data_IF_297303070601
#
_entry.id   IF_297303070601
#
_cell.length_a   1.000
_cell.length_b   1.000
_cell.length_c   1.000
_cell.angle_alpha   90.00
_cell.angle_beta   90.00
_cell.angle_gamma   90.00
#
_symmetry.space_group_name_H-M   'P 1'
#
loop_
_entity.id
_entity.type
_entity.pdbx_description
1 polymer ?
#
# COMPACT_ATOMS: atom_id res chain seq x y z
N UNK A 1 -6.04 -23.63 14.92
CA UNK A 1 -4.82 -22.76 15.79
C UNK A 1 -4.74 -21.84 15.81
N UNK A 2 -5.38 -20.79 16.87
CA UNK A 2 -5.07 -19.68 17.60
C UNK A 2 -4.08 -19.28 17.81
N UNK A 3 -2.95 -18.96 16.87
CA UNK A 3 -1.39 -17.95 17.46
C UNK A 3 -1.96 -17.16 18.53
N UNK A 4 -1.27 -17.34 19.69
CA UNK A 4 -1.21 -16.17 20.95
C UNK A 4 -0.62 -15.15 21.12
N UNK A 5 -0.90 -14.37 21.19
CA UNK A 5 -0.09 -12.93 21.73
C UNK A 5 0.86 -12.26 20.43
N UNK A 6 2.16 -13.13 20.67
CA UNK A 6 3.11 -11.74 20.25
C UNK A 6 3.88 -12.53 18.65
N UNK A 7 3.40 -14.18 18.58
CA UNK A 7 3.15 -14.69 17.53
C UNK A 7 2.92 -14.46 16.23
N UNK A 8 1.56 -13.89 16.55
CA UNK A 8 0.39 -13.41 15.76
C UNK A 8 0.97 -11.91 15.18
N UNK A 9 1.09 -11.34 16.27
CA UNK A 9 1.77 -9.66 15.85
C UNK A 9 3.24 -9.74 14.97
N UNK A 10 3.95 -10.41 15.06
CA UNK A 10 4.88 -10.66 14.00
C UNK A 10 4.53 -11.20 12.75
N UNK A 11 3.44 -11.70 12.71
CA UNK A 11 3.25 -12.22 11.00
C UNK A 11 2.21 -10.97 10.99
N UNK A 12 1.56 -10.01 11.27
CA UNK A 12 0.91 -9.24 10.91
C UNK A 12 1.81 -8.24 10.45
N UNK A 13 3.08 -7.85 10.65
CA UNK A 13 4.14 -7.05 10.83
C UNK A 13 4.94 -6.97 9.87
N UNK A 14 5.44 -8.76 9.48
CA UNK A 14 5.60 -9.52 8.23
C UNK A 14 4.81 -9.29 7.06
N UNK A 15 3.49 -9.52 7.02
CA UNK A 15 2.19 -9.07 6.12
C UNK A 15 2.60 -7.81 5.90
N UNK A 16 2.15 -6.59 6.66
CA UNK A 16 2.33 -5.55 6.70
C UNK A 16 3.89 -4.93 5.61
N UNK A 17 5.26 -5.26 6.23
CA UNK A 17 6.27 -5.53 5.29
C UNK A 17 6.48 -5.85 3.89
N UNK A 18 5.49 -6.80 3.96
CA UNK A 18 5.69 -7.63 2.51
C UNK A 18 4.42 -6.85 1.42
N UNK A 19 3.40 -6.50 1.71
CA UNK A 19 2.59 -5.49 1.14
C UNK A 19 3.39 -4.10 0.56
N UNK A 20 3.76 -3.21 1.54
CA UNK A 20 4.58 -2.72 1.26
C UNK A 20 5.94 -2.61 0.51
N UNK A 21 6.52 -3.45 0.27
CA UNK A 21 7.64 -3.54 -0.59
C UNK A 21 7.40 -4.37 -1.83
N UNK A 22 5.80 -5.12 -1.86
CA UNK A 22 5.28 -5.04 -3.27
C UNK A 22 4.94 -4.03 -3.58
N UNK A 23 3.75 -3.25 -3.16
CA UNK A 23 3.79 -1.61 -4.00
C UNK A 23 4.89 -0.50 -3.91
N UNK A 24 5.93 -1.16 -3.56
CA UNK A 24 7.29 0.09 -3.75
C UNK A 24 7.73 -0.54 -5.26
N UNK A 25 7.93 -2.11 -5.30
CA UNK A 25 8.53 -2.20 -6.61
C UNK A 25 7.28 -2.50 -7.67
N UNK A 26 6.26 -2.86 -7.49
CA UNK A 26 5.13 -3.19 -8.51
C UNK A 26 4.61 -2.05 -8.95
N UNK A 27 4.31 -0.71 -7.97
CA UNK A 27 2.94 0.00 -7.82
C UNK A 27 3.64 1.01 -8.23
N UNK A 28 4.86 1.50 -7.34
CA UNK A 28 5.86 2.75 -7.81
C UNK A 28 6.60 2.42 -8.62
N UNK A 29 7.75 1.43 -8.52
CA UNK A 29 8.60 1.62 -9.62
C UNK A 29 8.17 1.16 -11.02
N UNK A 30 7.21 -0.19 -10.97
CA UNK A 30 6.59 -0.68 -12.16
C UNK A 30 5.67 -0.01 -12.29
N UNK A 31 4.75 0.84 -11.94
CA UNK A 31 3.53 1.91 -12.67
C UNK A 31 4.22 3.24 -12.91
N UNK A 32 5.32 3.99 -12.07
CA UNK A 32 6.01 4.93 -13.35
C UNK A 32 6.61 4.22 -13.94
N UNK A 33 7.09 3.85 -14.59
CA UNK A 33 7.80 2.73 -15.63
C UNK A 33 6.86 2.70 -16.61
N UNK A 34 5.82 2.09 -16.20
CA UNK A 34 4.81 1.75 -17.46
C UNK A 34 3.70 3.28 -17.78
N UNK A 35 3.68 4.16 -16.91
CA UNK A 35 3.38 5.60 -17.44
C UNK A 35 4.27 6.29 -17.95
N UNK A 36 5.70 6.07 -17.97
CA UNK A 36 6.24 6.99 -18.09
C UNK A 36 6.73 6.48 -19.88
N UNK A 37 6.26 5.09 -20.10
CA UNK A 37 6.12 4.18 -21.29
C UNK A 37 5.37 4.69 -22.40
N UNK A 38 4.50 5.08 -21.72
CA UNK A 38 2.68 5.08 -22.32
C UNK A 38 2.88 6.70 -22.50
N UNK A 39 3.61 7.22 -21.91
CA UNK A 39 3.75 8.45 -22.20
C UNK A 39 4.47 8.82 -23.66
N UNK A 40 5.57 8.45 -23.75
CA UNK A 40 6.63 7.96 -24.93
C UNK A 40 6.31 7.70 -25.73
N UNK A 41 5.01 6.36 -25.88
CA UNK A 41 4.68 6.58 -26.86
C UNK A 41 3.59 6.94 -27.58
N UNK A 42 3.04 8.28 -27.01
CA UNK A 42 2.18 9.39 -27.49
C UNK A 42 1.31 8.65 -27.72
N UNK A 43 0.58 7.53 -26.96
CA UNK A 43 -1.04 7.03 -27.44
C UNK A 43 -1.62 7.80 -26.59
N UNK A 44 -2.45 8.59 -27.33
CA UNK A 44 -3.67 9.51 -27.00
C UNK A 44 -5.18 8.91 -26.95
N UNK A 45 -5.90 8.65 -25.89
CA UNK A 45 -7.26 7.83 -25.63
C UNK A 45 -8.09 8.32 -26.68
N UNK A 46 -8.93 7.90 -27.27
CA UNK A 46 -9.61 7.74 -28.58
C UNK A 46 -10.64 8.75 -27.81
N UNK A 47 -10.85 8.04 -26.61
CA UNK A 47 -12.55 9.10 -25.89
C UNK A 47 -12.24 10.26 -25.00
N UNK A 48 -10.87 10.84 -24.84
CA UNK A 48 -10.44 11.63 -23.90
C UNK A 48 -9.63 13.02 -24.54
N UNK A 49 -8.63 12.76 -25.54
CA UNK A 49 -7.86 12.97 -26.41
C UNK A 49 -6.54 13.38 -25.46
N UNK A 50 -6.62 12.90 -24.40
CA UNK A 50 -5.89 12.94 -23.22
C UNK A 50 -4.32 12.06 -23.61
N UNK A 51 -2.86 12.14 -23.11
CA UNK A 51 -1.82 10.79 -23.02
C UNK A 51 -2.52 10.19 -22.02
N UNK A 52 -2.34 8.78 -22.14
CA UNK A 52 -2.35 7.57 -21.72
C UNK A 52 -1.95 7.75 -20.38
N UNK A 53 -0.65 7.84 -20.03
CA UNK A 53 0.32 8.15 -18.89
C UNK A 53 0.00 8.84 -18.44
N UNK A 54 -0.81 9.43 -18.62
CA UNK A 54 -1.44 10.65 -17.18
C UNK A 54 -2.32 9.99 -16.57
N UNK A 55 -3.03 8.84 -17.51
CA UNK A 55 -4.33 8.48 -16.41
C UNK A 55 -3.41 7.08 -15.48
N UNK A 56 -2.32 6.50 -15.96
CA UNK A 56 -0.78 5.76 -15.34
C UNK A 56 -0.34 5.93 -13.93
N UNK A 57 -0.48 7.16 -14.16
CA UNK A 57 0.06 7.97 -12.76
C UNK A 57 -0.36 7.91 -11.21
N UNK A 58 -2.03 7.04 -11.78
CA UNK A 58 -2.93 6.80 -10.50
C UNK A 58 -2.49 5.46 -9.88
N UNK A 59 -1.05 4.59 -10.28
CA UNK A 59 -0.31 3.44 -10.00
C UNK A 59 0.49 3.82 -9.17
N UNK A 60 1.62 4.88 -9.33
CA UNK A 60 2.35 5.07 -8.42
C UNK A 60 1.56 5.99 -7.45
N UNK A 61 0.28 6.79 -7.43
CA UNK A 61 -0.15 7.63 -6.58
C UNK A 61 -0.69 6.56 -5.52
N UNK A 62 -1.22 5.49 -5.76
CA UNK A 62 -1.74 4.46 -5.29
C UNK A 62 -1.01 3.59 -4.36
N UNK A 63 -0.33 3.16 -5.11
CA UNK A 63 1.19 2.47 -4.64
C UNK A 63 1.97 3.52 -3.04
N UNK A 64 1.93 4.58 -3.37
CA UNK A 64 2.39 5.24 -2.19
C UNK A 64 1.15 5.48 -1.13
N UNK A 65 0.53 5.53 -1.61
CA UNK A 65 -0.40 5.32 -0.12
C UNK A 65 -1.30 4.34 0.06
N UNK A 66 -0.46 3.14 -0.39
CA UNK A 66 -1.22 1.58 -0.18
C UNK A 66 0.81 1.36 1.08
N UNK A 67 0.97 2.22 0.75
CA UNK A 67 2.88 1.98 1.80
C UNK A 67 2.31 2.93 2.97
N UNK A 68 2.66 4.03 2.19
CA UNK A 68 2.03 4.96 3.37
C UNK A 68 0.82 4.38 4.60
N UNK A 69 0.22 3.65 4.31
CA UNK A 69 -1.09 2.64 5.01
C UNK A 69 -0.40 1.56 5.96
N UNK A 70 0.84 0.83 5.34
CA UNK A 70 1.08 -0.58 5.46
C UNK A 70 2.38 0.37 6.84
N UNK A 71 3.09 1.23 6.43
CA UNK A 71 3.80 1.93 8.22
C UNK A 71 2.49 2.33 8.81
N UNK A 72 1.73 2.75 8.76
CA UNK A 72 0.89 3.29 9.80
C UNK A 72 0.31 2.56 10.61
N UNK A 73 -0.53 1.32 10.21
CA UNK A 73 -0.57 -0.21 10.62
C UNK A 73 0.48 -0.44 11.08
N UNK A 74 1.63 -0.67 10.46
CA UNK A 74 2.85 -1.29 11.13
C UNK A 74 3.45 -0.89 12.68
N UNK A 75 3.18 0.29 12.84
CA UNK A 75 3.11 1.47 13.70
C UNK A 75 2.45 1.50 14.84
N UNK A 76 1.35 1.30 14.22
CA UNK A 76 0.06 0.85 15.52
C UNK A 76 0.12 -0.09 15.78
N UNK A 77 0.64 -1.46 15.25
CA UNK A 77 0.84 -2.76 15.99
C UNK A 77 2.15 -2.87 16.59
N UNK A 78 3.05 -1.73 16.30
CA UNK A 78 4.37 -2.29 17.45
C UNK A 78 4.23 -1.57 18.36
N UNK A 79 3.36 -0.02 18.46
CA UNK A 79 2.64 0.52 19.71
C UNK A 79 1.86 -0.26 20.68
N UNK A 80 1.21 -1.52 20.31
CA UNK A 80 0.40 -2.34 20.96
C UNK A 80 0.91 -2.96 21.57
N UNK A 81 2.35 -3.70 20.46
CA UNK A 81 3.34 -5.19 21.47
C UNK A 81 3.83 -4.16 22.39
N UNK A 82 4.21 -2.95 22.43
CA UNK A 82 4.87 -2.33 23.34
C UNK A 82 4.29 -2.04 24.38
N UNK A 83 3.27 -1.01 23.98
CA UNK A 83 2.00 -0.69 26.15
C UNK A 83 1.59 -2.10 26.12
N UNK A 84 1.49 -2.84 25.96
CA UNK A 84 0.69 -4.23 26.41
C UNK A 84 -0.95 -4.03 26.99
N UNK A 85 -1.48 -2.94 25.82
CA UNK A 85 -2.79 -2.33 26.22
C UNK A 85 -4.13 -3.38 25.64
N UNK A 86 -4.82 -3.91 25.66
CA UNK A 86 -5.76 -4.65 24.96
C UNK A 86 -6.39 -3.67 23.28
N UNK A 87 -6.88 -4.30 22.36
CA UNK A 87 -6.79 -3.89 21.38
C UNK A 87 -7.80 -2.63 21.59
N UNK A 88 -7.64 -1.54 20.64
CA UNK A 88 -8.73 -0.42 20.77
C UNK A 88 -9.53 -0.97 19.90
N UNK A 89 -10.49 -1.89 20.25
CA UNK A 89 -11.97 -2.06 19.84
C UNK A 89 -12.85 -1.40 20.24
N UNK A 90 -12.68 -0.11 19.24
CA UNK A 90 -13.76 0.58 19.57
C UNK A 90 -13.81 1.76 18.42
N UNK A 91 -14.78 1.71 17.87
CA UNK A 91 -15.42 2.93 16.97
C UNK A 91 -14.46 2.11 15.16
N UNK A 92 -15.34 1.44 14.43
CA UNK A 92 -15.51 1.52 12.67
C UNK A 92 -16.68 0.82 13.07
N UNK A 93 -17.81 1.32 12.52
CA UNK A 93 -19.20 0.03 12.54
C UNK A 93 -19.58 -0.49 13.23
N UNK A 94 -20.90 -0.28 14.00
CA UNK A 94 -22.40 0.12 13.96
C UNK A 94 -22.23 1.25 12.80
#
# INVERSE_FOLDING_TARGET
>A
MKLTGTRKAINEIVIQLAIALFAFVVLVYGGTKLALKTLAMGQVTPALGLEMGYIYFCLPISGALMIFYSIVFAIERIKQLASGSAPYAGSQLD
#
